data_IF_629525158266
#
_entry.id   IF_629525158266
#
_cell.length_a   1.000
_cell.length_b   1.000
_cell.length_c   1.000
_cell.angle_alpha   90.00
_cell.angle_beta   90.00
_cell.angle_gamma   90.00
#
_symmetry.space_group_name_H-M   'P 1'
#
loop_
_entity.id
_entity.type
_entity.pdbx_description
1 polymer ?
#
# COMPACT_ATOMS: atom_id res chain seq x y z
N UNK A 1 -1.50 5.77 -44.03
CA UNK A 1 -1.41 6.14 -42.35
C UNK A 1 -3.03 5.50 -41.69
N UNK A 2 -2.60 4.44 -41.33
CA UNK A 2 -3.48 3.80 -40.50
C UNK A 2 -3.74 3.96 -39.49
N UNK A 3 -4.42 5.21 -38.58
CA UNK A 3 -4.16 5.30 -37.15
C UNK A 3 -4.98 3.85 -36.30
N UNK A 4 -4.17 2.88 -36.06
CA UNK A 4 -4.57 1.98 -34.46
C UNK A 4 -5.40 2.82 -33.59
N UNK A 5 -6.95 2.12 -34.05
CA UNK A 5 -7.61 3.07 -32.66
C UNK A 5 -7.22 2.04 -31.16
N UNK A 6 -6.64 2.83 -30.74
CA UNK A 6 -6.62 1.80 -29.28
C UNK A 6 -8.57 1.48 -28.99
N UNK A 7 -8.16 0.28 -28.54
CA UNK A 7 -9.91 0.40 -28.05
C UNK A 7 -9.80 0.15 -26.39
N UNK A 8 -10.82 0.65 -26.29
CA UNK A 8 -10.57 0.32 -24.54
C UNK A 8 -10.86 -0.27 -24.19
N UNK A 9 -9.62 -0.96 -23.28
CA UNK A 9 -9.58 -2.32 -22.87
C UNK A 9 -10.07 -1.93 -21.56
N UNK A 10 -11.47 -2.87 -21.17
CA UNK A 10 -12.15 -2.86 -19.82
C UNK A 10 -10.77 -3.40 -19.25
N UNK A 11 -10.84 -2.31 -18.52
CA UNK A 11 -9.90 -2.96 -16.86
C UNK A 11 -10.19 -3.29 -16.27
N UNK A 12 -10.14 -4.88 -16.35
CA UNK A 12 -10.75 -5.82 -14.89
C UNK A 12 -9.67 -5.52 -13.93
N UNK A 13 -10.04 -5.49 -12.83
CA UNK A 13 -9.26 -4.97 -11.52
C UNK A 13 -8.74 -6.34 -11.57
N UNK A 14 -7.84 -5.88 -10.92
CA UNK A 14 -6.74 -7.00 -10.44
C UNK A 14 -7.60 -7.85 -9.18
N UNK A 15 -7.35 -9.14 -8.68
CA UNK A 15 -8.05 -9.70 -7.93
C UNK A 15 -7.19 -8.59 -6.47
N UNK A 16 -5.71 -8.71 -6.53
CA UNK A 16 -5.22 -7.91 -5.25
C UNK A 16 -5.80 -6.60 -4.87
N UNK A 17 -6.33 -5.72 -6.28
CA UNK A 17 -7.05 -4.96 -5.88
C UNK A 17 -8.55 -4.71 -5.32
N UNK A 18 -9.05 -5.89 -5.89
CA UNK A 18 -10.40 -5.94 -5.14
C UNK A 18 -10.15 -6.24 -3.44
N UNK A 19 -9.36 -7.25 -3.30
CA UNK A 19 -8.64 -7.03 -1.74
C UNK A 19 -8.25 -5.93 -1.37
N UNK A 20 -7.32 -5.42 -1.72
CA UNK A 20 -7.08 -4.08 -1.28
C UNK A 20 -8.03 -3.18 -0.84
N UNK A 21 -9.04 -3.07 -2.04
CA UNK A 21 -10.39 -2.27 -1.86
C UNK A 21 -10.98 -2.70 -0.67
N UNK A 22 -11.30 -3.92 -0.36
CA UNK A 22 -11.96 -4.41 0.64
C UNK A 22 -11.17 -4.36 2.18
N UNK A 23 -10.02 -4.53 2.42
CA UNK A 23 -9.23 -4.15 3.40
C UNK A 23 -8.68 -2.65 4.18
N UNK A 24 -8.98 -1.74 2.79
CA UNK A 24 -8.78 -0.26 3.35
C UNK A 24 -9.87 -0.12 4.10
N UNK A 25 -11.50 -0.44 3.78
CA UNK A 25 -12.49 -0.23 4.56
C UNK A 25 -12.30 -0.27 6.21
N UNK A 26 -11.51 -1.27 6.89
CA UNK A 26 -11.22 -1.21 8.17
C UNK A 26 -10.67 -0.33 8.33
N UNK A 27 -9.43 0.72 7.99
CA UNK A 27 -9.23 1.61 8.36
C UNK A 27 -10.28 2.93 7.69
N UNK A 28 -10.62 2.84 7.40
CA UNK A 28 -12.33 4.12 6.49
C UNK A 28 -13.00 2.92 8.04
N UNK A 29 -13.49 2.14 8.56
CA UNK A 29 -14.36 2.34 9.59
C UNK A 29 -14.04 2.72 10.84
N UNK A 30 -12.70 2.66 11.05
CA UNK A 30 -12.63 2.74 12.17
C UNK A 30 -12.30 4.35 12.20
N UNK A 31 -12.16 5.42 10.83
CA UNK A 31 -11.69 6.44 10.97
C UNK A 31 -13.30 7.07 11.59
N UNK A 32 -13.94 6.69 10.66
CA UNK A 32 -15.54 6.81 10.60
C UNK A 32 -16.16 6.65 12.11
N UNK A 33 -15.40 5.51 12.77
CA UNK A 33 -15.82 5.52 14.62
C UNK A 33 -15.56 6.61 15.47
N UNK A 34 -14.05 6.98 15.15
CA UNK A 34 -13.20 7.95 15.55
C UNK A 34 -14.18 9.41 15.80
N UNK A 35 -14.48 9.56 13.71
CA UNK A 35 -14.80 10.89 14.15
C UNK A 35 -16.62 10.56 14.81
N UNK A 36 -17.50 9.88 15.24
CA UNK A 36 -18.70 9.50 15.62
C UNK A 36 -18.66 9.67 16.96
N UNK A 37 -17.38 9.42 18.05
CA UNK A 37 -17.34 9.73 19.27
C UNK A 37 -16.09 10.40 20.02
N UNK A 38 -15.65 11.28 18.54
CA UNK A 38 -15.18 12.63 18.69
C UNK A 38 -15.95 13.67 19.71
N UNK A 39 -16.36 13.97 20.53
CA UNK A 39 -16.98 14.65 21.59
C UNK A 39 -15.94 15.62 22.18
N UNK A 40 -16.08 17.12 22.29
CA UNK A 40 -15.11 17.66 22.66
C UNK A 40 -15.32 18.55 24.08
N UNK A 41 -14.41 17.76 25.07
CA UNK A 41 -13.26 17.41 24.78
C UNK A 41 -12.98 16.08 24.58
N UNK A 42 -11.84 15.10 23.28
CA UNK A 42 -12.13 13.73 23.12
C UNK A 42 -12.28 13.26 24.48
N UNK A 43 -12.82 12.18 24.35
CA UNK A 43 -12.19 10.69 25.36
C UNK A 43 -10.81 10.28 24.74
N UNK A 44 -9.61 10.37 25.93
CA UNK A 44 -8.59 9.59 25.58
C UNK A 44 -8.55 8.45 24.66
N UNK A 45 -9.71 7.69 25.56
CA UNK A 45 -9.74 6.14 24.70
C UNK A 45 -10.09 5.70 23.57
N UNK A 46 -10.08 7.10 22.78
CA UNK A 46 -10.34 7.03 21.25
C UNK A 46 -9.64 7.37 20.61
N UNK A 47 -8.75 7.34 20.56
CA UNK A 47 -7.34 7.77 20.25
C UNK A 47 -6.41 6.74 19.78
N UNK A 48 -7.16 5.51 20.36
CA UNK A 48 -5.85 4.23 19.56
C UNK A 48 -6.89 3.82 18.24
N UNK A 49 -8.29 4.20 17.78
CA UNK A 49 -9.09 4.33 16.81
C UNK A 49 -8.03 4.87 15.67
N UNK A 50 -7.71 5.79 15.97
CA UNK A 50 -6.06 6.60 14.46
C UNK A 50 -5.45 5.88 14.33
N UNK A 51 -4.73 5.50 15.42
CA UNK A 51 -3.71 4.86 15.17
C UNK A 51 -3.93 3.25 14.64
N UNK A 52 -5.06 2.17 15.27
CA UNK A 52 -5.26 1.16 14.16
C UNK A 52 -5.60 1.49 13.19
N UNK A 53 -6.76 2.48 12.79
CA UNK A 53 -6.41 2.53 11.79
C UNK A 53 -5.55 2.66 10.80
N UNK A 54 -3.86 3.81 11.00
CA UNK A 54 -2.79 3.63 10.64
C UNK A 54 -2.36 2.23 9.69
N UNK A 55 -2.40 1.68 10.92
CA UNK A 55 -2.22 0.24 11.13
C UNK A 55 -2.66 -1.11 9.94
N UNK A 56 -3.86 -0.48 10.08
CA UNK A 56 -5.06 -1.57 8.66
C UNK A 56 -4.90 -0.91 7.79
N UNK A 57 -4.69 0.16 7.62
CA UNK A 57 -4.30 0.87 6.30
C UNK A 57 -3.14 0.43 5.32
N UNK A 58 -2.00 0.67 6.21
CA UNK A 58 -0.71 0.02 5.69
C UNK A 58 -0.38 -1.94 5.77
N UNK A 59 -1.28 -2.20 6.26
CA UNK A 59 -1.47 -3.44 6.10
C UNK A 59 -2.11 -3.96 5.15
N UNK A 60 -3.20 -2.78 4.26
CA UNK A 60 -4.08 -3.12 3.36
C UNK A 60 -2.63 -3.40 2.15
N UNK A 61 -1.96 -2.15 2.52
CA UNK A 61 -1.14 -1.70 1.27
C UNK A 61 0.00 -2.85 0.97
N UNK A 62 0.53 -3.41 2.23
CA UNK A 62 1.55 -5.09 2.07
C UNK A 62 0.74 -5.94 1.68
N UNK A 63 -0.14 -6.08 1.96
CA UNK A 63 -0.83 -7.49 1.56
C UNK A 63 -1.49 -7.04 -0.19
N UNK A 64 -1.71 -5.72 -0.50
CA UNK A 64 -1.66 -5.73 -2.09
C UNK A 64 -0.27 -5.80 -2.81
N UNK A 65 0.69 -4.86 -2.25
CA UNK A 65 2.03 -5.44 -3.04
C UNK A 65 2.13 -6.71 -3.20
N UNK A 66 2.10 -7.71 -2.09
CA UNK A 66 2.60 -9.18 -2.27
C UNK A 66 1.51 -9.50 -3.14
N UNK A 67 0.14 -9.78 -2.98
CA UNK A 67 -0.24 -10.09 -4.11
C UNK A 67 -0.21 -9.78 -5.09
N UNK A 68 -0.48 -8.27 -5.52
CA UNK A 68 -0.17 -7.71 -6.52
C UNK A 68 1.05 -8.65 -8.01
N UNK A 69 2.31 -8.32 -7.11
CA UNK A 69 3.33 -8.67 -7.67
C UNK A 69 3.51 -10.33 -8.04
N UNK A 70 2.65 -11.15 -6.85
CA UNK A 70 2.35 -12.07 -7.63
C UNK A 70 1.93 -12.72 -8.33
N UNK A 71 0.90 -12.24 -8.80
CA UNK A 71 -0.33 -12.09 -9.99
C UNK A 71 0.38 -11.59 -11.00
N UNK A 72 1.10 -10.43 -11.59
CA UNK A 72 1.94 -10.03 -12.39
C UNK A 72 2.86 -11.12 -12.95
N UNK A 73 3.49 -11.51 -11.91
CA UNK A 73 4.79 -12.69 -11.97
C UNK A 73 4.11 -13.67 -12.83
N UNK A 74 2.79 -14.18 -12.24
CA UNK A 74 2.49 -15.47 -12.86
C UNK A 74 1.98 -15.39 -14.11
N UNK A 75 1.51 -13.91 -14.60
CA UNK A 75 0.84 -13.49 -15.60
C UNK A 75 1.92 -13.91 -16.63
N UNK A 76 2.91 -13.10 -15.87
CA UNK A 76 4.40 -13.30 -17.13
C UNK A 76 4.68 -15.00 -17.51
N UNK A 77 4.77 -15.61 -16.45
CA UNK A 77 5.44 -17.34 -16.84
C UNK A 77 4.29 -18.03 -17.70
N UNK A 78 2.75 -17.17 -17.74
CA UNK A 78 2.11 -18.13 -18.62
C UNK A 78 2.48 -19.34 -19.42
N UNK A 79 3.38 -18.23 -20.43
CA UNK A 79 4.01 -19.46 -21.43
C UNK A 79 5.38 -20.19 -20.76
N UNK A 80 5.30 -20.35 -20.23
CA UNK A 80 6.57 -20.84 -19.35
C UNK A 80 5.99 -21.79 -18.12
N UNK A 81 4.37 -22.36 -17.75
CA UNK A 81 4.25 -23.09 -16.63
C UNK A 81 4.29 -24.26 -16.84
N UNK A 82 4.51 -24.62 -15.80
CA UNK A 82 5.12 -25.99 -15.46
C UNK A 82 6.71 -26.41 -15.58
N UNK A 83 7.43 -25.57 -16.41
CA UNK A 83 8.36 -25.75 -16.61
C UNK A 83 9.75 -25.41 -14.91
N UNK A 84 10.86 -25.88 -14.80
CA UNK A 84 11.79 -25.71 -13.67
C UNK A 84 11.89 -23.66 -14.01
N UNK A 85 12.36 -23.31 -14.84
CA UNK A 85 12.33 -22.07 -14.77
C UNK A 85 11.31 -21.50 -14.14
N UNK A 86 9.84 -21.72 -14.68
CA UNK A 86 8.64 -20.90 -13.80
C UNK A 86 8.69 -21.50 -12.34
N UNK A 87 8.99 -22.68 -12.03
CA UNK A 87 9.47 -23.23 -10.80
C UNK A 87 9.71 -22.38 -9.84
N UNK A 88 11.21 -22.18 -10.30
CA UNK A 88 12.30 -21.59 -9.85
C UNK A 88 12.07 -20.08 -9.24
N UNK A 89 11.46 -19.67 -10.38
CA UNK A 89 11.22 -17.87 -10.41
C UNK A 89 9.92 -17.85 -8.91
N UNK A 90 8.99 -18.47 -8.85
CA UNK A 90 7.88 -18.64 -8.12
C UNK A 90 8.22 -19.08 -7.24
N UNK A 91 8.93 -19.53 -6.64
CA UNK A 91 10.30 -20.17 -5.54
C UNK A 91 10.63 -19.10 -5.00
N UNK A 92 11.68 -18.54 -5.65
CA UNK A 92 12.26 -17.40 -4.93
C UNK A 92 11.08 -15.76 -4.79
N UNK A 93 10.20 -15.71 -5.47
CA UNK A 93 9.60 -14.88 -5.29
C UNK A 93 8.61 -15.02 -3.97
N UNK A 94 8.19 -16.32 -3.23
CA UNK A 94 7.43 -16.62 -2.18
C UNK A 94 8.73 -16.43 -1.43
N UNK A 95 9.98 -16.66 -1.58
CA UNK A 95 10.73 -16.18 -0.45
C UNK A 95 11.34 -14.98 -0.33
N UNK A 96 10.87 -14.34 -1.12
CA UNK A 96 10.95 -12.52 -1.21
C UNK A 96 9.92 -12.21 -0.44
N UNK A 97 8.65 -12.77 -0.32
CA UNK A 97 7.85 -11.71 -0.19
C UNK A 97 7.55 -12.33 1.27
N UNK A 98 7.71 -14.18 1.82
CA UNK A 98 8.05 -14.09 2.96
C UNK A 98 8.83 -12.84 3.99
N UNK A 99 9.95 -12.35 3.64
CA UNK A 99 10.67 -11.71 4.25
C UNK A 99 10.39 -10.25 3.87
N UNK A 100 9.62 -9.47 3.09
CA UNK A 100 8.71 -8.68 2.48
C UNK A 100 8.38 -7.70 4.33
N UNK A 101 9.21 -6.95 5.33
CA UNK A 101 8.21 -6.85 5.76
C UNK A 101 8.57 -4.74 5.76
N UNK A 102 7.46 -4.12 5.98
CA UNK A 102 7.78 -2.72 5.31
C UNK A 102 7.63 -2.72 3.68
N UNK A 103 6.81 -2.69 2.91
CA UNK A 103 7.25 -2.66 1.93
C UNK A 103 7.27 -0.80 1.55
N UNK A 104 8.26 -0.45 1.75
CA UNK A 104 8.81 0.64 1.23
C UNK A 104 9.07 1.16 -0.11
N UNK A 105 9.35 2.47 -0.67
CA UNK A 105 9.09 2.36 -2.45
C UNK A 105 10.05 1.72 -2.66
N UNK A 106 11.43 2.21 -2.30
CA UNK A 106 12.54 1.46 -3.02
C UNK A 106 12.23 -0.08 -3.33
N UNK A 107 11.85 -0.97 -1.72
CA UNK A 107 11.33 -2.66 -2.15
C UNK A 107 10.99 -2.66 -2.90
N UNK A 108 9.35 -1.71 -2.98
CA UNK A 108 8.47 -2.46 -3.63
C UNK A 108 8.52 -1.99 -5.51
N UNK A 109 9.38 -0.67 -5.25
CA UNK A 109 9.84 -0.79 -6.86
C UNK A 109 10.75 -2.19 -7.27
N UNK A 110 11.97 -2.28 -6.84
CA UNK A 110 12.72 -3.32 -6.58
C UNK A 110 11.94 -4.88 -6.99
N UNK A 111 11.18 -4.90 -6.30
CA UNK A 111 9.83 -5.80 -6.53
C UNK A 111 9.35 -6.44 -7.58
N UNK A 112 8.76 -5.46 -7.73
CA UNK A 112 8.44 -4.93 -9.56
C UNK A 112 8.83 -5.44 -10.37
N UNK A 113 10.43 -4.60 -10.34
CA UNK A 113 11.46 -4.37 -11.68
C UNK A 113 11.62 -5.94 -11.89
N UNK A 114 12.20 -6.74 -10.61
CA UNK A 114 13.11 -7.81 -10.44
C UNK A 114 11.87 -9.26 -11.17
N UNK A 115 10.76 -9.28 -10.76
CA UNK A 115 9.58 -10.05 -10.95
C UNK A 115 8.30 -9.51 -12.03
N UNK A 116 7.94 -8.77 -11.87
CA UNK A 116 7.34 -8.68 -13.18
C UNK A 116 7.41 -7.23 -14.12
N UNK A 117 8.71 -7.23 -14.06
CA UNK A 117 9.53 -6.52 -15.34
C UNK A 117 8.99 -4.96 -15.60
N UNK A 118 8.55 -4.61 -14.37
CA UNK A 118 7.91 -3.12 -14.37
C UNK A 118 8.29 -2.22 -13.40
N UNK A 119 9.28 -1.25 -13.85
CA UNK A 119 9.68 -0.06 -13.24
C UNK A 119 9.07 0.84 -12.70
N UNK A 120 8.51 0.43 -11.46
CA UNK A 120 7.62 2.06 -11.20
C UNK A 120 8.23 3.35 -10.56
N UNK A 121 9.30 3.63 -10.79
CA UNK A 121 9.87 4.42 -10.32
C UNK A 121 9.44 5.99 -10.61
N UNK A 122 8.84 6.02 -11.63
CA UNK A 122 8.60 7.69 -12.50
C UNK A 122 7.01 6.91 -12.88
N UNK A 123 6.43 5.60 -12.82
CA UNK A 123 4.80 5.54 -13.13
C UNK A 123 3.99 6.33 -11.89
N UNK A 124 4.35 6.33 -10.78
CA UNK A 124 3.85 6.80 -9.33
C UNK A 124 3.71 8.09 -9.29
N UNK A 125 3.34 9.04 -10.29
CA UNK A 125 2.46 10.07 -10.47
C UNK A 125 1.25 10.31 -10.64
N UNK A 126 0.99 11.50 -9.88
CA UNK A 126 -0.78 11.94 -10.05
C UNK A 126 -1.20 13.40 -9.67
N UNK A 127 -1.99 13.78 -10.19
CA UNK A 127 -2.40 15.14 -9.58
C UNK A 127 -1.18 16.11 -9.65
N UNK A 128 -1.23 16.44 -7.88
CA UNK A 128 -0.11 17.70 -7.92
C UNK A 128 1.38 16.53 -7.10
N UNK A 129 1.55 15.41 -7.43
CA UNK A 129 2.68 14.41 -6.58
C UNK A 129 3.20 14.01 -7.96
N UNK A 130 4.32 14.71 -8.04
CA UNK A 130 5.93 13.37 -8.77
C UNK A 130 5.82 12.56 -8.11
N UNK A 131 6.48 11.67 -8.52
CA UNK A 131 7.04 10.23 -8.45
C UNK A 131 8.09 10.90 -6.82
N UNK A 132 8.96 11.00 -6.92
CA UNK A 132 9.79 11.71 -5.24
C UNK A 132 9.46 11.56 -4.86
N UNK A 133 8.08 12.81 -4.60
CA UNK A 133 7.06 13.29 -3.65
C UNK A 133 6.06 11.92 -2.74
N UNK A 134 6.13 10.85 -4.30
CA UNK A 134 5.14 9.86 -3.85
C UNK A 134 6.11 8.90 -3.05
N UNK A 135 7.33 8.75 -3.66
CA UNK A 135 7.84 7.71 -2.38
C UNK A 135 8.21 8.29 -1.48
N UNK A 136 9.06 9.44 -1.34
CA UNK A 136 9.27 10.01 0.02
C UNK A 136 8.24 10.42 0.74
N UNK A 137 6.54 9.85 0.70
CA UNK A 137 5.31 10.01 1.35
C UNK A 137 4.96 8.74 1.57
N UNK A 138 5.17 7.67 0.76
CA UNK A 138 4.97 6.21 1.52
C UNK A 138 5.84 5.86 2.28
N UNK A 139 7.30 6.59 2.40
CA UNK A 139 8.39 5.79 3.37
C UNK A 139 8.33 6.65 4.76
N UNK A 140 7.58 7.99 4.23
CA UNK A 140 6.86 8.78 6.10
C UNK A 140 5.93 7.69 6.93
N UNK A 141 4.92 7.48 5.37
CA UNK A 141 3.76 6.45 6.29
C UNK A 141 4.57 5.47 6.74
N UNK A 142 5.50 4.45 6.37
CA UNK A 142 5.78 3.58 6.85
C UNK A 142 6.71 3.76 8.02
N UNK A 143 7.46 4.83 7.92
CA UNK A 143 7.94 4.99 9.22
C UNK A 143 7.31 5.32 10.69
N UNK A 144 5.89 6.23 10.22
CA UNK A 144 5.04 6.70 11.19
C UNK A 144 4.46 4.94 11.92
N UNK A 145 3.51 4.38 10.58
CA UNK A 145 3.57 2.87 11.40
C UNK A 145 4.56 1.69 12.33
N UNK A 146 5.72 1.95 12.19
CA UNK A 146 6.61 1.83 12.38
C UNK A 146 6.91 2.29 13.74
N UNK A 147 6.74 3.50 14.19
CA UNK A 147 7.20 4.33 15.35
C UNK A 147 5.67 4.40 16.24
N UNK A 148 4.34 4.24 15.64
CA UNK A 148 3.26 3.56 16.42
C UNK A 148 3.47 1.78 17.07
N UNK A 149 3.47 1.52 15.88
CA UNK A 149 4.12 0.02 16.90
C UNK A 149 4.73 -0.12 17.75
N UNK A 150 6.22 0.57 17.38
CA UNK A 150 6.84 0.38 18.46
C UNK A 150 7.05 0.95 19.79
N UNK A 151 6.44 2.44 19.38
CA UNK A 151 6.12 3.41 20.71
C UNK A 151 5.34 3.41 21.76
N UNK A 152 4.17 2.54 21.47
CA UNK A 152 2.69 2.17 22.26
C UNK A 152 3.15 1.45 23.50
N UNK A 153 4.97 0.94 23.25
CA UNK A 153 4.93 0.31 24.66
C UNK A 153 6.02 0.83 25.83
N UNK A 154 6.12 1.91 25.55
CA UNK A 154 6.98 2.88 26.04
C UNK A 154 6.17 3.80 27.20
N UNK A 155 6.59 3.27 28.46
CA UNK A 155 5.65 4.54 29.61
C UNK A 155 6.70 5.59 29.87
N UNK A 156 6.59 6.53 29.46
CA UNK A 156 7.17 7.73 29.15
C UNK A 156 6.64 8.49 30.55
N UNK A 157 7.12 8.84 31.40
CA UNK A 157 7.21 9.81 32.53
C UNK A 157 6.44 11.14 32.58
N UNK A 158 7.03 11.87 31.79
CA UNK A 158 6.31 12.97 30.72
C UNK A 158 5.15 13.31 30.90
N UNK A 159 5.18 14.60 30.86
CA UNK A 159 3.76 15.30 30.27
C UNK A 159 2.88 14.55 29.26
N UNK A 160 1.62 14.16 29.03
CA UNK A 160 0.90 13.94 27.57
C UNK A 160 1.34 14.23 26.50
N UNK A 161 2.15 14.06 25.63
CA UNK A 161 3.23 13.62 24.51
C UNK A 161 1.28 13.98 23.28
N UNK A 162 1.70 14.90 22.49
CA UNK A 162 0.72 14.90 21.10
C UNK A 162 0.24 13.42 20.71
N UNK A 163 -0.32 13.18 20.23
CA UNK A 163 -0.74 11.68 19.74
C UNK A 163 -0.09 11.89 18.63
N UNK A 164 0.33 10.87 18.09
CA UNK A 164 1.19 10.54 17.09
C UNK A 164 0.78 10.60 16.10
N UNK A 165 -0.61 9.76 15.63
CA UNK A 165 -1.32 10.10 14.77
C UNK A 165 -2.67 11.03 14.39
N UNK A 166 -2.53 12.16 13.84
CA UNK A 166 -3.83 12.83 13.84
C UNK A 166 -5.10 12.19 12.93
N UNK A 167 -6.55 13.15 12.98
CA UNK A 167 -7.42 12.52 11.96
C UNK A 167 -6.82 12.56 10.47
N UNK A 168 -6.64 14.23 10.28
CA UNK A 168 -6.49 14.66 9.13
C UNK A 168 -4.68 13.61 8.44
N UNK A 169 -3.91 13.39 9.16
CA UNK A 169 -3.18 12.18 8.92
C UNK A 169 -3.60 10.87 8.24
N UNK A 170 -4.43 9.98 9.29
CA UNK A 170 -4.88 9.04 8.56
C UNK A 170 -6.10 9.28 7.25
N UNK A 171 -6.70 9.93 7.58
CA UNK A 171 -7.57 10.42 5.87
C UNK A 171 -6.63 10.82 5.18
N UNK A 172 -5.74 11.61 5.26
CA UNK A 172 -4.46 11.84 4.03
C UNK A 172 -3.75 10.52 3.86
N UNK A 173 -3.49 9.57 4.75
CA UNK A 173 -3.14 8.22 4.05
C UNK A 173 -3.78 7.21 3.68
N UNK A 174 -5.59 6.65 4.08
CA UNK A 174 -6.34 6.27 3.22
C UNK A 174 -6.38 7.02 2.22
N UNK A 175 -6.06 8.20 1.32
CA UNK A 175 -6.60 8.81 0.35
C UNK A 175 -5.27 8.55 -0.43
N UNK A 176 -4.21 8.84 0.12
CA UNK A 176 -2.61 8.25 -0.85
C UNK A 176 -2.66 6.73 -0.54
N UNK A 177 -2.97 6.08 0.08
CA UNK A 177 -2.91 4.33 -0.43
C UNK A 177 -3.85 4.05 -1.95
N UNK A 178 -4.79 4.53 -1.53
CA UNK A 178 -6.05 4.63 -3.19
C UNK A 178 -5.51 5.09 -4.10
N UNK A 179 -4.61 5.91 -3.99
CA UNK A 179 -4.52 6.87 -5.71
C UNK A 179 -2.96 5.71 -5.99
N UNK A 180 -2.03 5.73 -4.83
CA UNK A 180 -1.13 4.68 -5.33
C UNK A 180 -1.44 3.74 -5.68
N UNK A 181 -2.49 2.40 -5.36
CA UNK A 181 -2.55 1.40 -6.27
C UNK A 181 -3.38 1.61 -7.07
N UNK A 182 -3.96 2.77 -6.94
CA UNK A 182 -4.47 2.99 -8.56
C UNK A 182 -3.29 3.06 -9.67
N UNK A 183 -2.20 4.04 -9.51
CA UNK A 183 -0.91 4.20 -9.90
C UNK A 183 -0.51 2.87 -10.31
N UNK A 184 -0.12 2.37 -10.04
CA UNK A 184 0.46 1.12 -9.55
C UNK A 184 -0.09 -0.16 -10.61
N UNK A 185 -1.38 -0.20 -10.39
CA UNK A 185 -2.49 -0.86 -11.79
C UNK A 185 -1.85 -0.12 -13.43
N UNK A 186 -1.94 0.93 -13.33
CA UNK A 186 -1.97 2.09 -14.30
C UNK A 186 -0.70 1.69 -14.62
N UNK A 187 0.15 1.27 -13.81
CA UNK A 187 1.63 1.13 -14.45
C UNK A 187 1.70 -0.14 -15.27
N UNK A 188 0.94 -1.65 -13.99
CA UNK A 188 1.33 -2.59 -14.85
C UNK A 188 0.52 -3.19 -16.15
N UNK A 189 -0.89 -2.22 -16.29
CA UNK A 189 -1.26 -2.28 -17.66
C UNK A 189 -0.86 -1.86 -18.87
N UNK A 190 0.43 -0.59 -18.74
CA UNK A 190 0.83 -0.19 -19.87
C UNK A 190 1.60 -1.34 -20.45
#
# INVERSE_FOLDING_TARGET
MLRINRHARLTTMSVASEVFAQSILDAENLLKHFNTLNIKPPPPEIEVLKRAGLIMAMTAWETFVEDRVLEATRLRLTGLADSSIANFVQSRLDTEIKRLHNPTSDKTIQLFRDYAGVDLSEEWCWNNFDSRTVRERLDKYMRLRGDVVHRSRAIDPGPPKAHPVTKDDLEKVIRFLKDLVKATEDALCS
#
